data_IF_379439112238
#
_entry.id   IF_379439112238
#
_cell.length_a   1.000
_cell.length_b   1.000
_cell.length_c   1.000
_cell.angle_alpha   90.00
_cell.angle_beta   90.00
_cell.angle_gamma   90.00
#
_symmetry.space_group_name_H-M   'P 1'
#
loop_
_entity.id
_entity.type
_entity.pdbx_description
1 polymer ?
#
# COMPACT_ATOMS: atom_id res chain seq x y z
N UNK A 1 1.20 -14.45 18.51
CA UNK A 1 0.42 -13.52 18.36
C UNK A 1 -0.37 -13.99 17.47
N UNK A 2 -1.67 -13.52 17.00
CA UNK A 2 -2.65 -13.57 16.33
C UNK A 2 -1.57 -14.42 15.22
N UNK A 3 -2.61 -15.33 14.27
CA UNK A 3 -2.12 -16.51 13.25
C UNK A 3 -2.13 -15.31 12.32
N UNK A 4 -1.29 -15.45 11.10
CA UNK A 4 -1.05 -14.77 9.97
C UNK A 4 -2.37 -15.06 8.96
N UNK A 5 -3.03 -14.68 8.26
CA UNK A 5 -4.13 -14.67 7.89
C UNK A 5 -3.59 -15.38 6.13
N UNK A 6 -4.18 -16.18 5.24
CA UNK A 6 -3.48 -16.47 4.39
C UNK A 6 -3.90 -15.51 3.26
N UNK A 7 -2.31 -15.37 2.70
CA UNK A 7 -3.19 -14.37 1.33
C UNK A 7 -2.06 -15.00 0.29
N UNK A 8 -2.25 -16.60 -0.01
CA UNK A 8 -1.81 -16.85 -1.43
C UNK A 8 -2.42 -16.95 -2.10
N UNK A 9 -3.52 -16.54 -2.47
CA UNK A 9 -4.91 -16.47 -3.63
C UNK A 9 -5.68 -14.94 -3.12
N UNK A 10 -6.67 -14.80 -4.24
CA UNK A 10 -7.56 -13.89 -4.07
C UNK A 10 -8.14 -14.35 -3.31
N UNK A 11 -9.13 -15.52 -3.15
CA UNK A 11 -10.22 -15.84 -2.48
C UNK A 11 -9.69 -16.28 -1.01
N UNK A 12 -8.21 -16.38 -0.83
CA UNK A 12 -7.86 -16.72 0.38
C UNK A 12 -7.84 -14.79 1.24
N UNK A 13 -7.06 -13.95 0.45
CA UNK A 13 -7.65 -12.54 1.31
C UNK A 13 -8.82 -12.57 0.93
N UNK A 14 -10.01 -12.62 0.13
CA UNK A 14 -11.13 -12.26 0.17
C UNK A 14 -11.43 -12.91 1.22
N UNK A 15 -11.25 -14.49 2.02
CA UNK A 15 -11.80 -14.87 3.13
C UNK A 15 -10.90 -14.22 4.61
N UNK A 16 -9.93 -13.97 4.75
CA UNK A 16 -9.17 -13.16 5.37
C UNK A 16 -9.92 -11.55 5.61
N UNK A 17 -10.57 -10.81 5.24
CA UNK A 17 -11.15 -9.45 4.58
C UNK A 17 -12.59 -10.14 5.81
N UNK A 18 -13.35 -10.91 5.01
CA UNK A 18 -14.38 -11.47 5.87
C UNK A 18 -14.48 -11.66 6.96
N UNK A 19 -13.10 -12.75 7.20
CA UNK A 19 -13.12 -12.94 9.08
C UNK A 19 -12.43 -12.05 9.47
N UNK A 20 -11.77 -11.23 9.51
CA UNK A 20 -11.28 -9.90 10.43
C UNK A 20 -12.06 -9.14 10.97
N UNK A 21 -11.86 -8.95 12.49
CA UNK A 21 -12.89 -7.67 13.29
C UNK A 21 -12.98 -6.28 12.91
N UNK A 22 -11.95 -6.11 12.30
CA UNK A 22 -11.62 -4.75 12.05
C UNK A 22 -10.26 -4.55 10.51
N UNK A 23 -10.97 -3.32 9.89
CA UNK A 23 -10.07 -3.45 8.62
C UNK A 23 -9.43 -2.04 8.50
N UNK A 24 -8.51 -1.80 8.49
CA UNK A 24 -7.80 0.17 7.66
C UNK A 24 -7.47 -0.16 6.41
N UNK A 25 -7.53 0.60 5.97
CA UNK A 25 -6.91 1.17 4.60
C UNK A 25 -6.60 3.01 4.21
N UNK A 26 -5.68 3.32 2.91
CA UNK A 26 -5.51 4.43 3.77
C UNK A 26 -6.21 5.48 2.82
N UNK A 27 -6.18 6.90 2.91
CA UNK A 27 -7.03 8.06 2.32
C UNK A 27 -6.60 7.94 0.96
N UNK A 28 -5.49 7.43 0.50
CA UNK A 28 -4.82 7.96 -1.07
C UNK A 28 -5.25 6.87 -2.24
N UNK A 29 -4.66 6.73 -3.18
CA UNK A 29 -4.98 5.97 -4.42
C UNK A 29 -4.70 4.33 -3.93
N UNK A 30 -4.20 3.99 -2.98
CA UNK A 30 -4.23 2.36 -2.63
C UNK A 30 -5.29 2.40 -1.89
N UNK A 31 -6.17 3.30 -0.84
CA UNK A 31 -7.36 2.98 -0.32
C UNK A 31 -8.66 2.70 -1.30
N UNK A 32 -8.64 4.13 -2.55
CA UNK A 32 -9.52 3.73 -3.12
C UNK A 32 -9.49 2.18 -3.91
N UNK A 33 -8.20 2.03 -4.42
CA UNK A 33 -7.98 0.98 -5.02
C UNK A 33 -8.69 -0.63 -4.43
N UNK A 34 -8.68 -0.51 -3.53
CA UNK A 34 -8.71 -1.38 -2.41
C UNK A 34 -10.07 -1.55 -1.80
N UNK A 35 -11.16 -0.22 -2.22
CA UNK A 35 -12.79 -0.17 -1.96
C UNK A 35 -13.61 -0.59 -3.06
N UNK A 36 -12.32 -0.02 -4.49
CA UNK A 36 -13.19 -0.92 -5.41
C UNK A 36 -12.69 -2.68 -5.53
N UNK A 37 -11.79 -3.11 -5.28
CA UNK A 37 -11.67 -4.25 -5.16
C UNK A 37 -12.89 -5.33 -4.17
N UNK A 38 -13.42 -4.52 -2.88
CA UNK A 38 -14.33 -4.97 -2.26
C UNK A 38 -15.66 -4.94 -2.63
N UNK A 39 -15.79 -3.87 -3.56
CA UNK A 39 -17.27 -3.43 -4.34
C UNK A 39 -17.39 -5.07 -5.37
N UNK A 40 -15.84 -5.14 -5.99
CA UNK A 40 -15.72 -6.22 -7.37
C UNK A 40 -16.01 -7.68 -6.62
N UNK A 41 -16.08 -7.72 -4.89
CA UNK A 41 -16.07 -8.99 -4.52
C UNK A 41 -17.29 -9.16 -4.12
N UNK A 42 -17.66 -8.14 -3.95
CA UNK A 42 -19.73 -7.87 -3.35
C UNK A 42 -19.96 -8.28 -2.31
N UNK A 43 -18.95 -7.74 -1.01
CA UNK A 43 -18.71 -7.53 0.20
C UNK A 43 -18.73 -6.03 1.06
N UNK A 44 -18.56 -5.67 -0.13
CA UNK A 44 -18.10 -3.93 0.47
C UNK A 44 -19.25 -3.47 1.87
N UNK A 45 -20.52 -3.93 1.46
CA UNK A 45 -21.46 -4.11 2.80
C UNK A 45 -21.59 -4.59 3.98
N UNK A 46 -20.43 -5.85 3.50
CA UNK A 46 -20.69 -6.66 4.87
C UNK A 46 -19.37 -6.20 5.71
N UNK A 47 -19.08 -5.94 5.13
CA UNK A 47 -17.23 -5.09 6.01
C UNK A 47 -17.35 -3.92 6.04
N UNK A 48 -18.58 -2.72 5.92
CA UNK A 48 -18.77 -1.38 5.74
C UNK A 48 -18.43 -1.17 7.49
N UNK A 49 -19.41 -1.92 8.35
CA UNK A 49 -19.42 -1.28 9.89
C UNK A 49 -17.92 -1.63 10.04
N UNK A 50 -16.94 -2.14 9.17
CA UNK A 50 -15.47 -3.03 10.13
C UNK A 50 -14.33 -1.57 9.53
N UNK A 51 -14.55 -1.40 8.65
CA UNK A 51 -13.63 -0.60 8.48
C UNK A 51 -13.56 0.56 8.76
N UNK A 52 -11.96 1.21 8.66
CA UNK A 52 -11.99 2.13 9.73
C UNK A 52 -10.69 2.80 8.74
N UNK A 53 -10.78 4.20 8.02
CA UNK A 53 -10.01 4.74 7.10
C UNK A 53 -8.90 5.52 7.96
N UNK A 54 -7.42 5.48 7.74
CA UNK A 54 -6.05 5.82 8.32
C UNK A 54 -6.51 7.60 8.29
N UNK A 55 -6.33 8.28 9.33
CA UNK A 55 -6.47 9.68 9.19
C UNK A 55 -5.23 9.90 7.86
N UNK A 56 -5.22 11.32 7.36
CA UNK A 56 -4.15 11.60 6.32
C UNK A 56 -2.39 11.90 6.52
N UNK A 57 -1.85 11.08 6.67
CA UNK A 57 -0.61 11.71 6.86
C UNK A 57 -0.27 10.33 8.08
N UNK A 58 -1.04 9.70 8.60
CA UNK A 58 -1.20 7.94 9.49
C UNK A 58 -0.64 7.28 8.51
N UNK A 59 -0.14 6.51 9.01
CA UNK A 59 0.20 5.22 8.18
C UNK A 59 -0.91 4.13 9.02
N UNK A 60 -1.37 3.19 8.36
CA UNK A 60 -2.28 2.11 8.35
C UNK A 60 -1.47 0.96 9.41
N UNK A 61 -0.48 1.02 9.00
CA UNK A 61 0.67 0.21 10.13
C UNK A 61 0.28 0.54 11.66
N UNK A 62 0.32 1.94 11.99
CA UNK A 62 0.20 2.47 13.32
C UNK A 62 -1.26 2.43 13.75
N UNK A 63 -1.93 1.98 13.23
CA UNK A 63 -3.00 1.40 13.92
C UNK A 63 -3.12 0.02 13.82
N UNK A 64 -2.80 -0.93 13.44
CA UNK A 64 -2.27 -2.24 13.83
C UNK A 64 -1.26 -2.38 15.01
N UNK A 65 -0.76 -1.21 14.98
CA UNK A 65 0.53 -1.58 16.15
C UNK A 65 -0.16 -1.11 17.34
N UNK A 66 -0.95 -0.34 17.42
CA UNK A 66 -1.97 0.38 18.57
C UNK A 66 -2.74 -1.08 19.27
N UNK A 67 -2.96 -1.90 17.97
CA UNK A 67 -4.43 -2.74 18.24
C UNK A 67 -5.70 -1.85 17.94
N UNK A 68 -5.84 -1.16 17.29
CA UNK A 68 -6.94 0.00 16.85
C UNK A 68 -7.70 -1.31 16.03
N UNK A 69 -6.61 -1.76 15.21
CA UNK A 69 -7.64 -2.67 13.95
C UNK A 69 -6.47 -3.42 13.78
N UNK A 70 -7.32 -4.86 12.95
CA UNK A 70 -6.65 -6.20 13.11
C UNK A 70 -5.99 -6.34 11.86
N UNK A 71 -6.83 -6.13 10.79
CA UNK A 71 -5.93 -5.98 9.42
C UNK A 71 -5.59 -4.52 8.64
N UNK A 72 -4.44 -4.18 8.32
CA UNK A 72 -4.09 -2.97 7.56
C UNK A 72 -3.53 -3.35 6.22
N UNK A 73 -4.29 -2.54 5.08
CA UNK A 73 -4.15 -2.37 3.46
C UNK A 73 -3.04 -1.13 3.79
N UNK A 74 -2.44 -1.20 3.28
CA UNK A 74 -1.33 0.11 2.50
C UNK A 74 -0.51 -0.56 1.86
N UNK A 75 0.45 0.09 0.91
CA UNK A 75 1.88 0.42 0.02
C UNK A 75 2.75 -0.42 0.95
N UNK A 76 3.59 -0.96 0.60
CA UNK A 76 4.62 -1.61 0.97
C UNK A 76 5.94 -0.68 1.84
N UNK A 77 6.06 0.61 0.86
CA UNK A 77 7.25 1.96 1.11
C UNK A 77 6.59 2.40 3.06
N UNK A 78 5.17 2.48 2.41
CA UNK A 78 4.49 2.86 3.89
C UNK A 78 4.48 2.28 5.45
N UNK A 79 4.78 0.89 4.95
CA UNK A 79 4.56 -0.29 6.13
C UNK A 79 6.01 -0.59 6.67
N UNK A 80 7.30 -0.30 5.47
CA UNK A 80 8.69 -1.14 6.13
C UNK A 80 8.99 -0.52 7.36
N UNK A 81 8.44 0.61 7.64
CA UNK A 81 9.64 1.00 8.79
C UNK A 81 8.19 1.21 10.41
N UNK A 82 7.28 0.97 9.93
CA UNK A 82 6.17 0.99 11.45
C UNK A 82 6.63 -0.82 12.17
N UNK A 83 7.21 0.26 13.06
CA UNK A 83 7.30 -0.73 14.47
C UNK A 83 5.87 -1.33 14.87
N UNK A 84 6.02 -2.49 15.50
CA UNK A 84 5.14 -3.10 16.14
C UNK A 84 3.91 -4.03 15.60
N UNK A 85 4.15 -4.02 14.24
CA UNK A 85 3.43 -4.88 13.39
C UNK A 85 4.06 -5.80 12.39
N UNK A 86 3.16 -6.77 11.79
CA UNK A 86 3.85 -7.78 10.66
C UNK A 86 3.41 -7.62 9.60
N UNK A 87 4.25 -7.66 8.60
CA UNK A 87 3.85 -7.29 6.95
C UNK A 87 3.53 -9.30 6.81
N UNK A 88 2.66 -9.23 6.29
CA UNK A 88 2.24 -10.54 5.81
C UNK A 88 2.64 -10.81 4.56
N UNK A 89 2.51 -10.13 4.18
CA UNK A 89 3.23 -9.73 1.94
C UNK A 89 2.65 -9.07 1.41
N UNK A 90 3.20 -8.28 -0.22
CA UNK A 90 2.30 -8.65 -0.84
C UNK A 90 0.81 -9.12 -1.16
N UNK A 91 -0.19 -8.60 -2.20
CA UNK A 91 -1.05 -8.99 -2.21
C UNK A 91 -0.95 -10.14 -3.70
N UNK A 92 -1.70 -10.92 -3.61
CA UNK A 92 -1.87 -11.95 -4.85
C UNK A 92 -1.28 -11.56 -6.32
N UNK A 93 -1.15 -11.95 -7.14
CA UNK A 93 -0.78 -10.93 -8.46
C UNK A 93 -2.14 -10.47 -9.16
N UNK A 94 -3.21 -11.38 -8.99
CA UNK A 94 -4.81 -11.22 -9.33
C UNK A 94 -5.29 -10.21 -8.85
N UNK A 95 -4.66 -9.52 -7.50
CA UNK A 95 -5.87 -8.49 -7.18
C UNK A 95 -4.22 -7.30 -6.10
N UNK A 96 -3.36 -7.20 -6.93
CA UNK A 96 -2.37 -6.97 -6.47
C UNK A 96 -2.53 -5.17 -7.19
N UNK A 97 -2.54 -4.11 -6.18
CA UNK A 97 -2.95 -2.72 -6.83
C UNK A 97 -1.31 -2.32 -6.60
N UNK A 98 -0.96 -2.33 -7.82
CA UNK A 98 0.49 -1.72 -8.56
C UNK A 98 0.93 0.05 -8.17
N UNK A 99 1.36 0.76 -7.33
CA UNK A 99 0.92 2.49 -7.59
C UNK A 99 2.23 2.19 -8.52
N UNK A 100 1.94 3.07 -10.00
CA UNK A 100 3.38 3.75 -10.25
C UNK A 100 3.52 5.12 -10.25
N UNK A 101 4.59 5.37 -9.95
CA UNK A 101 5.49 6.99 -9.29
C UNK A 101 5.82 7.43 -10.56
N UNK A 102 5.19 8.46 -11.15
CA UNK A 102 5.87 8.69 -12.30
C UNK A 102 6.26 10.39 -11.53
N UNK A 103 7.67 10.93 -12.66
CA UNK A 103 8.11 12.10 -12.63
C UNK A 103 8.63 12.66 -13.57
N UNK A 104 8.18 14.18 -14.21
CA UNK A 104 8.07 14.96 -14.99
C UNK A 104 8.88 16.07 -14.61
N UNK A 105 9.84 17.07 -15.76
CA UNK A 105 9.78 18.28 -15.38
C UNK A 105 8.68 19.34 -15.58
N UNK A 106 8.56 20.21 -15.00
CA UNK A 106 7.68 21.09 -15.40
C UNK A 106 7.91 22.02 -16.31
N UNK A 107 6.93 22.34 -17.09
CA UNK A 107 7.36 23.19 -17.96
C UNK A 107 7.86 24.81 -18.24
N UNK A 108 7.80 24.92 -17.01
CA UNK A 108 7.96 26.59 -16.62
C UNK A 108 9.34 26.38 -15.47
N UNK A 109 9.90 25.49 -15.52
CA UNK A 109 11.35 25.23 -14.92
C UNK A 109 12.36 26.15 -16.05
N UNK A 110 12.76 27.18 -15.01
CA UNK A 110 14.48 27.84 -15.19
C UNK A 110 15.56 26.88 -15.44
N UNK A 111 15.23 25.46 -14.89
CA UNK A 111 16.71 24.52 -14.66
C UNK A 111 16.55 23.47 -15.79
N UNK A 112 15.49 23.18 -16.54
CA UNK A 112 15.01 21.99 -16.88
C UNK A 112 16.00 21.20 -17.50
N UNK A 113 16.84 20.86 -17.88
CA UNK A 113 18.63 20.21 -17.74
C UNK A 113 18.51 19.57 -16.31
N UNK A 114 19.05 20.39 -15.34
CA UNK A 114 19.14 20.35 -14.49
C UNK A 114 18.23 18.91 -13.53
N UNK A 115 17.05 19.26 -13.69
CA UNK A 115 15.49 18.50 -13.22
C UNK A 115 15.91 17.37 -13.70
N UNK A 116 15.81 17.10 -15.61
CA UNK A 116 16.20 16.05 -16.20
C UNK A 116 17.69 14.97 -15.85
N UNK A 117 18.47 15.87 -15.44
CA UNK A 117 19.56 15.00 -14.93
C UNK A 117 19.28 14.31 -13.52
N UNK A 118 18.48 15.28 -12.73
CA UNK A 118 18.28 13.86 -11.46
C UNK A 118 16.99 12.83 -11.88
N UNK A 119 16.29 13.33 -12.73
CA UNK A 119 15.13 12.17 -12.90
C UNK A 119 15.92 11.05 -13.58
N UNK A 120 16.80 11.36 -14.95
CA UNK A 120 17.84 10.48 -15.44
C UNK A 120 18.52 9.55 -13.86
N UNK A 121 19.42 10.13 -13.42
CA UNK A 121 19.49 9.41 -12.05
C UNK A 121 19.21 8.78 -11.36
N UNK A 122 17.58 9.02 -10.77
CA UNK A 122 16.23 8.44 -10.53
C UNK A 122 16.01 7.37 -10.74
N UNK A 123 16.02 6.96 -12.13
CA UNK A 123 15.71 5.67 -13.35
C UNK A 123 16.94 4.88 -13.32
N UNK A 124 18.28 5.91 -12.95
CA UNK A 124 19.42 4.81 -12.90
C UNK A 124 19.57 3.77 -12.62
N UNK A 125 20.55 2.69 -12.81
CA UNK A 125 21.02 1.41 -11.98
C UNK A 125 21.16 2.02 -10.45
N UNK A 126 21.73 3.02 -10.06
CA UNK A 126 22.50 3.15 -8.93
C UNK A 126 21.32 3.48 -7.80
N UNK A 127 20.00 4.42 -8.63
CA UNK A 127 19.09 4.38 -7.71
C UNK A 127 18.49 2.80 -6.96
N UNK A 128 18.55 2.41 -7.60
CA UNK A 128 17.70 0.54 -7.63
C UNK A 128 17.40 -0.11 -6.57
N UNK A 129 18.89 0.17 -5.53
CA UNK A 129 19.00 -0.45 -4.60
C UNK A 129 18.15 0.30 -3.15
N UNK A 130 18.45 2.02 -3.48
CA UNK A 130 17.64 2.50 -2.19
C UNK A 130 16.15 1.98 -2.41
N UNK A 131 15.55 2.27 -3.53
CA UNK A 131 14.16 1.85 -4.14
C UNK A 131 13.54 0.29 -3.13
N UNK A 132 14.12 -0.38 -3.66
CA UNK A 132 14.08 -1.57 -2.78
C UNK A 132 14.20 -1.66 -1.41
N UNK A 133 15.40 -1.12 -1.04
CA UNK A 133 14.94 -1.08 -0.03
C UNK A 133 14.27 -0.34 1.05
N UNK A 134 13.50 0.58 0.29
CA UNK A 134 12.27 1.06 0.86
C UNK A 134 11.25 0.88 0.06
N UNK A 135 10.72 -0.34 -0.36
CA UNK A 135 9.77 -0.96 -0.80
C UNK A 135 9.33 -0.89 -2.13
N UNK A 136 9.57 -0.10 -3.09
CA UNK A 136 9.59 -0.05 -4.26
C UNK A 136 10.45 -1.17 -5.09
N UNK A 137 9.53 -1.06 -6.40
CA UNK A 137 9.98 -1.64 -7.47
C UNK A 137 10.91 -0.47 -8.54
N UNK A 138 12.15 -0.96 -8.75
CA UNK A 138 12.72 -0.23 -9.53
C UNK A 138 12.12 -0.10 -11.10
N UNK A 139 12.63 1.17 -11.94
CA UNK A 139 11.85 1.47 -13.42
C UNK A 139 12.27 0.35 -14.20
#
# INVERSE_FOLDING_TARGET
GAPLPDIGSEDAVRSAVLAARSISYSTGPSGVALAKLFERWGIADQVAGRMVQAPPGVPVGSLVARGDVELGFQQLSELLHVEGITIVGPLPPAIQITTIFSSGVAASSQQPEAAKALLDFFASPAAAEAKQRQGMDPA
#
